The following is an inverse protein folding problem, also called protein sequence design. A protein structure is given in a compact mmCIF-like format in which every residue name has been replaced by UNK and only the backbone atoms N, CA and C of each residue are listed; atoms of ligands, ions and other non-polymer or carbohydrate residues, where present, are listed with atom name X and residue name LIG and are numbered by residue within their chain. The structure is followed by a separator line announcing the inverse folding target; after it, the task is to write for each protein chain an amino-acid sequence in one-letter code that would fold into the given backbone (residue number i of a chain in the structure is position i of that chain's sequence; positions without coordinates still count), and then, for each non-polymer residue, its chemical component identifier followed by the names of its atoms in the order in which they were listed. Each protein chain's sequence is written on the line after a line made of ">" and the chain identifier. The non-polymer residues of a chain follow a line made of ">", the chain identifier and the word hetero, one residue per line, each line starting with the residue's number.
data_IF_004971449569
#
_entry.id   IF_004971449569
#
_cell.length_a   1.000
_cell.length_b   1.000
_cell.length_c   1.000
_cell.angle_alpha   90.00
_cell.angle_beta   90.00
_cell.angle_gamma   90.00
#
_symmetry.space_group_name_H-M   'P 1'
#
loop_
_entity.id
_entity.type
_entity.pdbx_description
1 polymer ?
#
# COMPACT_ATOMS: atom_id res chain seq x y z
N UNK A 1 -15.20 7.43 -2.25
CA UNK A 1 -14.74 8.40 -1.25
C UNK A 1 -13.87 6.78 -0.22
N UNK A 2 -12.74 6.33 -1.00
CA UNK A 2 -11.83 5.37 -0.01
C UNK A 2 -10.81 5.57 -0.54
N UNK A 3 -9.61 5.29 0.02
CA UNK A 3 -8.20 5.77 0.19
C UNK A 3 -7.83 4.41 0.49
N UNK A 4 -6.22 4.30 0.14
CA UNK A 4 -5.90 3.20 0.77
C UNK A 4 -6.36 2.80 2.13
N UNK A 5 -6.04 3.81 2.71
CA UNK A 5 -6.07 4.26 4.43
C UNK A 5 -7.32 3.02 4.93
N UNK A 6 -8.21 2.88 4.00
CA UNK A 6 -9.32 2.47 4.95
C UNK A 6 -8.89 0.71 4.49
N UNK A 7 -8.45 0.65 3.96
CA UNK A 7 -7.68 -1.08 3.71
C UNK A 7 -7.36 -1.71 4.73
N UNK A 8 -6.32 -1.04 5.51
CA UNK A 8 -5.81 -1.05 6.70
C UNK A 8 -6.30 -0.57 8.14
N UNK A 9 -7.01 0.92 8.28
CA UNK A 9 -7.53 1.56 9.18
C UNK A 9 -8.63 0.48 10.21
N UNK A 10 -9.80 0.25 8.82
CA UNK A 10 -11.02 -0.93 9.01
C UNK A 10 -11.02 -2.09 8.98
N UNK A 11 -9.70 -2.57 8.50
CA UNK A 11 -9.51 -3.89 8.60
C UNK A 11 -9.39 -4.71 9.89
N UNK A 12 -9.92 -5.94 10.14
CA UNK A 12 -10.07 -7.00 11.16
C UNK A 12 -8.90 -7.92 11.15
N UNK A 13 -7.60 -7.43 11.83
CA UNK A 13 -6.35 -7.99 12.65
C UNK A 13 -6.72 -9.42 13.03
N UNK A 14 -7.77 -9.62 13.21
CA UNK A 14 -8.43 -10.92 13.29
C UNK A 14 -8.55 -11.98 12.21
N UNK A 15 -8.49 -11.76 10.71
CA UNK A 15 -9.09 -12.29 9.85
C UNK A 15 -7.35 -13.50 9.71
N UNK A 16 -8.05 -14.63 9.67
CA UNK A 16 -6.81 -15.45 8.86
C UNK A 16 -5.56 -14.93 8.01
N UNK A 17 -6.03 -14.13 6.74
CA UNK A 17 -5.26 -13.41 5.81
C UNK A 17 -4.37 -12.70 6.64
N UNK A 18 -4.39 -11.63 7.63
CA UNK A 18 -3.43 -11.25 7.83
C UNK A 18 -2.45 -11.74 8.97
N UNK A 19 -2.91 -13.01 9.96
CA UNK A 19 -2.25 -13.91 10.94
C UNK A 19 -1.46 -14.58 10.20
N UNK A 20 -1.94 -14.61 8.96
CA UNK A 20 -0.63 -16.10 8.18
C UNK A 20 -0.35 -15.55 6.71
N UNK A 21 -0.32 -14.49 6.22
CA UNK A 21 0.42 -13.72 5.46
C UNK A 21 0.38 -14.13 4.27
N UNK A 22 -0.26 -15.10 3.56
CA UNK A 22 -0.08 -15.77 2.77
C UNK A 22 0.31 -14.99 1.45
N UNK A 23 0.58 -15.70 0.37
CA UNK A 23 0.88 -14.74 -1.19
C UNK A 23 -0.13 -14.25 -1.67
N UNK A 24 -1.50 -15.13 -1.48
CA UNK A 24 -2.95 -14.25 -1.76
C UNK A 24 -3.71 -13.75 -0.80
N UNK A 25 -2.83 -13.06 0.12
CA UNK A 25 -3.44 -12.12 1.34
C UNK A 25 -4.36 -11.26 0.61
N UNK A 26 -3.99 -10.65 -0.66
CA UNK A 26 -5.04 -9.63 -1.08
C UNK A 26 -6.35 -10.03 -1.54
N UNK A 27 -6.16 -10.97 -1.90
CA UNK A 27 -7.81 -11.79 -1.85
C UNK A 27 -8.55 -11.84 -0.71
N UNK A 28 -8.36 -12.60 0.14
CA UNK A 28 -8.90 -12.71 1.26
C UNK A 28 -9.60 -11.17 1.85
N UNK A 29 -8.34 -10.41 1.76
CA UNK A 29 -8.80 -9.21 2.57
C UNK A 29 -9.73 -8.07 1.49
N UNK A 30 -9.65 -8.41 0.34
CA UNK A 30 -9.80 -7.37 -0.68
C UNK A 30 -11.65 -8.01 -0.81
N UNK A 31 -12.05 -9.67 -0.62
CA UNK A 31 -13.36 -10.15 -0.36
C UNK A 31 -13.97 -9.16 0.43
N UNK A 32 -13.37 -9.69 1.49
CA UNK A 32 -14.03 -9.57 2.90
C UNK A 32 -14.70 -8.07 3.20
N UNK A 33 -13.49 -6.99 2.46
CA UNK A 33 -14.28 -5.39 2.58
C UNK A 33 -15.37 -5.32 1.41
N UNK A 34 -14.96 -5.95 -0.05
CA UNK A 34 -16.13 -5.62 -0.87
C UNK A 34 -17.37 -6.09 -0.36
N UNK A 35 -17.42 -7.74 0.58
CA UNK A 35 -18.24 -8.05 1.16
C UNK A 35 -19.09 -6.72 1.98
N UNK A 36 -18.60 -6.68 3.04
CA UNK A 36 -19.17 -5.75 3.68
C UNK A 36 -19.34 -4.12 3.27
N UNK A 37 -18.77 -3.80 1.94
CA UNK A 37 -19.63 -2.71 1.40
C UNK A 37 -20.78 -3.28 0.71
N UNK A 38 -20.54 -4.35 0.20
CA UNK A 38 -21.97 -4.73 -0.50
C UNK A 38 -23.48 -4.78 0.69
N UNK A 39 -23.08 -5.21 1.33
CA UNK A 39 -24.25 -5.60 2.92
C UNK A 39 -24.55 -4.02 3.13
N UNK A 40 -23.50 -3.04 3.12
CA UNK A 40 -23.94 -1.49 3.36
C UNK A 40 -24.52 -0.96 2.05
N UNK A 41 -24.24 -1.10 1.10
CA UNK A 41 -24.51 -0.75 -0.12
C UNK A 41 -26.36 -1.11 -0.46
N UNK A 42 -26.29 -2.38 -0.39
CA UNK A 42 -27.63 -2.93 -0.42
C UNK A 42 -28.97 -2.51 0.49
N UNK A 43 -28.11 -2.50 2.22
CA UNK A 43 -28.91 -1.52 3.06
C UNK A 43 -29.57 -0.20 2.49
N UNK A 44 -28.43 0.36 1.67
CA UNK A 44 -28.98 2.04 1.48
C UNK A 44 -29.89 1.96 -0.01
N UNK A 45 -30.11 0.95 -0.89
CA UNK A 45 -30.66 0.86 -1.97
C UNK A 45 -29.84 0.76 -3.15
N UNK A 46 -28.37 0.60 -2.80
CA UNK A 46 -27.44 0.64 -3.98
C UNK A 46 -27.49 -0.72 -4.46
N UNK A 47 -27.36 -0.99 -5.68
CA UNK A 47 -27.41 -2.45 -6.52
C UNK A 47 -25.80 -2.61 -7.08
N UNK A 48 -25.81 -1.27 -7.60
CA UNK A 48 -24.44 -1.10 -8.23
C UNK A 48 -22.82 -0.94 -7.64
N UNK A 49 -21.68 -1.20 -7.31
CA UNK A 49 -20.57 -0.86 -6.94
C UNK A 49 -19.66 -1.18 -8.10
N UNK A 50 -18.93 -0.25 -8.05
CA UNK A 50 -17.45 0.01 -8.81
C UNK A 50 -16.33 -0.15 -8.45
N UNK A 51 -15.05 -0.48 -9.16
CA UNK A 51 -13.59 -0.25 -8.64
C UNK A 51 -13.21 0.78 -9.61
N UNK A 52 -12.17 1.03 -9.06
CA UNK A 52 -11.04 2.15 -10.37
C UNK A 52 -9.91 1.39 -10.94
N UNK A 53 -9.98 -0.22 -10.92
CA UNK A 53 -9.19 -0.88 -11.96
C UNK A 53 -8.85 -0.39 -13.40
N UNK A 54 -7.62 -0.96 -13.80
CA UNK A 54 -7.47 0.19 -15.25
C UNK A 54 -6.72 -1.13 -15.59
N UNK A 55 -6.19 -0.47 -16.95
CA UNK A 55 -5.40 -1.69 -17.75
C UNK A 55 -4.20 -1.97 -17.34
N UNK A 56 -3.22 -0.91 -16.30
CA UNK A 56 -1.78 -1.29 -16.09
C UNK A 56 -2.39 -2.29 -15.50
N UNK A 57 -2.74 -2.55 -14.55
CA UNK A 57 -3.42 -3.72 -13.35
C UNK A 57 -4.06 -4.87 -13.89
N UNK A 58 -3.77 -4.86 -15.06
CA UNK A 58 -3.72 -6.66 -16.21
C UNK A 58 -2.38 -7.17 -16.05
N UNK A 59 -1.30 -6.37 -16.20
CA UNK A 59 0.15 -6.74 -15.84
C UNK A 59 0.94 -6.77 -14.99
N UNK A 60 0.16 -6.89 -13.55
CA UNK A 60 0.52 -6.84 -12.11
C UNK A 60 0.10 -8.03 -11.70
N UNK A 61 0.81 -8.86 -10.93
CA UNK A 61 0.14 -10.21 -10.46
C UNK A 61 -0.82 -9.21 -8.98
N UNK A 62 -1.68 -9.38 -9.14
CA UNK A 62 -3.17 -9.10 -8.10
C UNK A 62 -4.35 -9.91 -8.19
N UNK A 63 -3.85 -10.85 -6.62
CA UNK A 63 -5.06 -11.59 -6.38
C UNK A 63 -6.11 -11.28 -6.48
N UNK A 64 -6.30 -9.44 -5.78
CA UNK A 64 -7.50 -9.48 -5.47
C UNK A 64 -8.36 -9.48 -6.37
N UNK A 65 -7.70 -9.11 -7.35
CA UNK A 65 -8.93 -8.98 -8.68
C UNK A 65 -9.60 -10.43 -8.99
N UNK A 66 -9.79 -11.57 -8.22
CA UNK A 66 -10.29 -12.64 -8.17
C UNK A 66 -11.05 -12.29 -7.48
N UNK A 67 -11.66 -10.98 -6.33
CA UNK A 67 -12.26 -10.94 -5.71
C UNK A 67 -13.55 -9.99 -6.23
N UNK A 68 -12.97 -9.34 -7.27
CA UNK A 68 -14.06 -8.37 -7.88
C UNK A 68 -14.93 -9.53 -8.87
N UNK A 69 -14.09 -10.44 -9.55
CA UNK A 69 -14.90 -11.08 -10.91
C UNK A 69 -15.46 -11.95 -9.78
N UNK A 70 -15.35 -12.42 -8.51
CA UNK A 70 -16.62 -13.30 -7.94
C UNK A 70 -17.48 -13.03 -7.10
N UNK A 71 -17.17 -11.09 -6.76
CA UNK A 71 -18.29 -10.58 -6.12
C UNK A 71 -19.20 -9.42 -7.28
N UNK A 72 -18.44 -10.14 -8.38
CA UNK A 72 -19.36 -8.99 -9.68
C UNK A 72 -19.49 -7.76 -9.20
N UNK A 73 -18.33 -7.21 -8.98
CA UNK A 73 -17.79 -5.73 -9.10
C UNK A 73 -17.65 -5.35 -10.47
N UNK A 74 -17.97 -4.18 -10.57
CA UNK A 74 -17.99 -3.83 -12.01
C UNK A 74 -16.43 -2.46 -11.73
N UNK A 75 -15.72 -2.60 -12.94
CA UNK A 75 -14.30 -1.92 -13.32
C UNK A 75 -14.46 -0.78 -14.56
N UNK A 76 -15.08 -0.37 -14.52
CA UNK A 76 -15.83 0.76 -15.95
C UNK A 76 -14.35 1.19 -16.53
N UNK A 77 -13.21 1.90 -15.64
CA UNK A 77 -11.66 2.27 -16.55
C UNK A 77 -11.49 1.00 -16.83
N UNK A 78 -11.43 0.06 -16.32
CA UNK A 78 -10.98 -1.01 -17.13
C UNK A 78 -11.86 -1.45 -18.40
N UNK A 79 -12.99 -1.20 -18.17
CA UNK A 79 -13.80 -1.67 -19.32
C UNK A 79 -13.57 -1.26 -20.75
N UNK A 80 -13.64 0.51 -20.07
CA UNK A 80 -12.92 1.11 -21.22
C UNK A 80 -12.01 1.57 -21.95
N UNK A 81 -10.65 0.49 -21.23
CA UNK A 81 -9.68 0.06 -21.96
C UNK A 81 -8.57 1.44 -21.39
N UNK A 82 -8.83 2.63 -20.37
CA UNK A 82 -8.10 3.62 -19.97
C UNK A 82 -7.07 3.46 -19.19
N UNK A 83 -6.11 3.36 -19.42
CA UNK A 83 -4.62 3.63 -18.89
C UNK A 83 -4.33 4.34 -17.38
N UNK A 84 -3.75 4.12 -16.25
CA UNK A 84 -3.19 4.95 -15.53
C UNK A 84 -2.58 6.22 -16.14
N UNK A 85 -2.24 7.01 -17.03
CA UNK A 85 -1.66 7.71 -17.94
C UNK A 85 -3.34 8.34 -18.89
N UNK A 86 -4.07 7.80 -19.00
CA UNK A 86 -5.22 8.11 -19.54
C UNK A 86 -6.26 8.80 -18.25
N UNK A 87 -6.22 8.21 -17.35
CA UNK A 87 -7.04 8.77 -15.98
C UNK A 87 -6.54 9.58 -15.69
N UNK A 88 -5.41 9.84 -15.51
CA UNK A 88 -4.19 10.81 -14.95
C UNK A 88 -5.01 12.28 -15.65
N UNK A 89 -4.72 12.48 -17.12
CA UNK A 89 -4.71 13.40 -18.13
C UNK A 89 -6.23 14.03 -17.75
N UNK A 90 -7.12 12.84 -18.16
CA UNK A 90 -8.93 13.11 -17.81
C UNK A 90 -9.33 13.74 -16.30
N UNK A 91 -8.38 13.18 -15.41
CA UNK A 91 -8.84 13.80 -14.18
C UNK A 91 -8.27 15.03 -14.03
N UNK A 92 -6.98 15.53 -14.37
CA UNK A 92 -6.74 16.85 -14.51
C UNK A 92 -7.50 17.76 -15.28
N UNK A 93 -8.00 17.27 -16.39
CA UNK A 93 -8.93 17.82 -17.61
C UNK A 93 -10.25 18.56 -16.71
N UNK A 94 -10.80 17.82 -15.50
CA UNK A 94 -11.84 18.00 -15.35
C UNK A 94 -11.33 18.42 -14.03
N UNK A 95 -10.63 18.77 -13.22
CA UNK A 95 -10.31 19.77 -12.69
C UNK A 95 -9.92 18.94 -11.10
N UNK A 96 -9.60 17.54 -11.24
CA UNK A 96 -9.40 16.64 -10.01
C UNK A 96 -8.48 17.22 -8.97
N UNK A 97 -8.86 17.47 -7.80
CA UNK A 97 -7.44 17.87 -7.20
C UNK A 97 -6.49 16.16 -6.70
N UNK A 98 -7.09 15.32 -6.98
CA UNK A 98 -5.99 14.19 -6.88
C UNK A 98 -5.52 13.48 -8.54
N UNK A 99 -5.18 14.21 -9.18
CA UNK A 99 -5.07 13.62 -10.42
C UNK A 99 -3.63 13.28 -10.34
N UNK A 100 -2.93 13.68 -9.66
CA UNK A 100 -1.21 13.92 -9.09
C UNK A 100 -1.13 13.22 -8.20
N UNK A 101 -1.87 12.60 -7.19
CA UNK A 101 -1.82 11.73 -5.90
C UNK A 101 -0.56 10.60 -6.64
N UNK A 102 0.03 10.27 -5.56
CA UNK A 102 0.64 9.29 -6.28
C UNK A 102 0.01 7.85 -5.04
N UNK A 103 -0.07 6.77 -5.67
CA UNK A 103 -1.00 5.60 -5.70
C UNK A 103 -0.39 5.14 -4.13
N UNK A 104 -0.65 5.53 -2.97
CA UNK A 104 0.02 4.76 -1.72
C UNK A 104 0.11 3.26 -1.76
N UNK A 105 0.17 2.53 -1.71
CA UNK A 105 0.62 0.93 -1.29
C UNK A 105 0.16 0.53 -0.23
N UNK A 106 -0.50 -0.60 -0.02
CA UNK A 106 -1.15 -0.85 1.23
C UNK A 106 0.03 -1.58 2.10
N UNK A 107 0.07 -0.80 4.06
CA UNK A 107 0.88 -1.02 4.11
C UNK A 107 1.75 -2.62 4.52
N UNK A 108 0.48 -3.62 4.76
CA UNK A 108 0.59 -4.88 4.43
C UNK A 108 2.16 -5.48 3.87
N UNK A 109 2.34 -4.80 2.71
CA UNK A 109 3.15 -4.97 1.17
C UNK A 109 4.67 -4.77 2.00
N UNK A 110 4.46 -4.29 3.24
CA UNK A 110 6.05 -3.85 3.70
C UNK A 110 6.19 -5.27 4.77
N UNK A 111 5.65 -6.27 4.53
CA UNK A 111 5.63 -7.43 5.35
C UNK A 111 5.92 -8.71 4.46
N UNK A 112 6.83 -9.61 4.68
CA UNK A 112 7.36 -10.69 3.96
C UNK A 112 6.28 -11.39 4.06
N UNK A 113 6.02 -12.48 2.91
CA UNK A 113 4.66 -13.40 3.04
C UNK A 113 5.50 -14.03 4.34
N UNK A 114 4.49 -14.96 5.16
CA UNK A 114 4.72 -15.66 6.19
C UNK A 114 4.81 -14.97 7.79
N UNK A 115 5.09 -13.44 7.45
CA UNK A 115 5.09 -12.82 8.43
C UNK A 115 3.97 -12.25 8.77
N UNK A 116 3.33 -12.52 10.49
CA UNK A 116 2.00 -12.24 10.88
C UNK A 116 1.97 -10.13 10.93
N UNK A 117 0.88 -9.96 10.33
CA UNK A 117 0.76 -8.40 10.49
C UNK A 117 -0.01 -8.10 11.61
N UNK A 118 0.02 -7.61 12.51
CA UNK A 118 -0.23 -6.83 13.83
C UNK A 118 -0.76 -5.40 13.92
N UNK A 119 -1.43 -5.40 14.39
CA UNK A 119 -1.62 -3.25 14.98
C UNK A 119 -0.12 -3.19 15.34
N UNK A 120 0.29 -3.76 16.06
CA UNK A 120 1.60 -3.17 16.95
C UNK A 120 2.60 -3.13 15.71
N UNK A 121 3.16 -4.18 15.29
CA UNK A 121 4.47 -3.82 13.89
C UNK A 121 2.98 -2.84 12.81
N UNK A 122 1.89 -2.94 12.69
CA UNK A 122 1.85 -1.47 11.67
C UNK A 122 1.95 -0.11 12.39
N UNK A 123 1.88 -0.36 13.67
CA UNK A 123 2.11 1.45 14.14
C UNK A 123 3.18 1.82 14.20
N UNK A 124 4.77 0.30 14.22
CA UNK A 124 6.05 0.61 14.27
C UNK A 124 6.41 0.77 12.78
N UNK A 125 5.83 0.20 11.40
CA UNK A 125 5.89 0.53 10.49
C UNK A 125 5.56 2.20 10.03
N UNK A 126 4.84 2.57 10.51
CA UNK A 126 3.85 3.97 10.34
C UNK A 126 4.60 5.04 10.87
N UNK A 127 5.63 4.70 12.19
CA UNK A 127 6.49 5.37 12.95
C UNK A 127 7.78 5.61 12.45
N UNK A 128 8.39 4.29 11.35
CA UNK A 128 9.23 4.04 10.57
C UNK A 128 9.40 4.77 9.49
N UNK A 129 8.38 4.74 8.65
CA UNK A 129 8.00 5.70 7.68
C UNK A 129 8.03 7.20 7.82
N UNK A 130 7.61 7.47 9.06
CA UNK A 130 6.95 9.08 8.98
C UNK A 130 8.71 9.50 9.41
N UNK A 131 9.40 8.96 10.17
CA UNK A 131 11.09 9.47 10.34
C UNK A 131 11.47 9.97 8.98
N UNK A 132 11.20 8.90 8.23
CA UNK A 132 11.92 8.63 6.50
C UNK A 132 11.14 10.25 6.15
N UNK A 133 10.01 10.57 5.90
CA UNK A 133 9.13 11.50 5.67
C UNK A 133 9.86 12.54 6.20
N UNK A 134 9.89 12.63 7.60
CA UNK A 134 10.62 13.94 8.39
C UNK A 134 11.53 14.45 8.05
N UNK A 135 12.64 13.46 7.38
CA UNK A 135 14.02 13.77 6.91
C UNK A 135 13.78 14.30 5.26
N UNK A 136 12.38 14.69 4.72
CA UNK A 136 12.79 14.94 3.48
C UNK A 136 12.73 14.11 2.28
N UNK A 137 12.31 12.84 2.51
CA UNK A 137 12.45 12.07 1.44
C UNK A 137 11.46 11.67 0.64
N UNK A 138 10.86 11.66 -0.56
CA UNK A 138 9.81 12.18 -1.61
C UNK A 138 9.12 11.01 -1.50
N UNK A 139 9.92 9.76 -1.89
CA UNK A 139 9.01 8.28 -2.38
C UNK A 139 10.22 7.22 -1.74
N UNK A 140 9.82 6.63 -0.54
CA UNK A 140 10.30 5.44 -0.12
C UNK A 140 9.27 4.51 0.82
N UNK A 141 9.85 3.45 1.20
CA UNK A 141 9.20 2.24 2.01
C UNK A 141 10.52 1.97 3.08
N UNK A 142 9.56 1.43 4.18
CA UNK A 142 10.52 0.70 5.34
C UNK A 142 9.57 -0.61 5.23
N UNK A 143 10.41 -1.70 4.98
CA UNK A 143 10.07 -3.14 5.21
C UNK A 143 10.03 -3.47 6.12
N UNK A 144 10.27 -4.60 7.18
CA UNK A 144 10.05 -5.32 8.23
C UNK A 144 10.43 -6.25 8.13
N UNK A 145 11.56 -6.73 8.14
CA UNK A 145 12.37 -7.89 8.21
C UNK A 145 12.50 -8.79 9.43
N UNK A 146 11.84 -9.20 10.31
CA UNK A 146 12.09 -9.76 11.86
C UNK A 146 12.50 -8.13 12.16
N UNK A 147 13.56 -8.22 12.97
CA UNK A 147 13.89 -7.18 13.85
C UNK A 147 15.20 -6.13 12.74
N UNK A 148 14.84 -6.22 10.98
CA UNK A 148 15.72 -5.12 10.28
C UNK A 148 14.01 -4.57 9.76
N UNK A 149 14.66 -2.95 9.80
CA UNK A 149 13.87 -1.78 9.14
C UNK A 149 14.94 -1.85 7.71
N UNK A 150 14.35 -2.63 6.58
CA UNK A 150 15.20 -2.30 5.21
C UNK A 150 13.99 -0.75 4.50
N UNK A 151 15.03 -0.01 4.33
CA UNK A 151 14.29 1.34 3.59
C UNK A 151 14.98 1.04 2.23
N UNK A 152 13.57 1.27 1.68
CA UNK A 152 13.83 1.68 -0.09
C UNK A 152 13.19 2.91 -0.10
N UNK A 153 14.30 3.74 -1.03
CA UNK A 153 14.46 5.13 -1.77
C UNK A 153 14.43 5.28 -2.87
N UNK A 154 13.77 6.33 -3.66
CA UNK A 154 14.16 6.22 -5.19
C UNK A 154 15.32 6.70 -5.23
N UNK A 155 15.98 6.17 -6.70
CA UNK A 155 17.45 6.18 -6.91
C UNK A 155 18.14 7.58 -7.35
N UNK A 156 17.34 8.33 -6.97
CA UNK A 156 18.03 9.90 -7.16
C UNK A 156 18.11 10.39 -5.39
N UNK A 157 17.77 9.79 -4.36
CA UNK A 157 17.79 10.03 -2.95
C UNK A 157 18.36 8.47 -2.36
N UNK A 158 19.23 7.73 -3.08
CA UNK A 158 20.01 6.69 -2.20
C UNK A 158 21.39 7.79 -1.93
N UNK A 159 22.10 8.48 -2.98
CA UNK A 159 23.14 8.95 -2.09
C UNK A 159 23.22 10.40 -0.80
N UNK A 160 22.06 10.57 -0.69
CA UNK A 160 21.81 10.78 0.83
C UNK A 160 22.48 10.30 1.46
N UNK A 161 22.15 8.67 1.77
CA UNK A 161 22.74 7.61 2.80
C UNK A 161 24.18 7.46 2.62
N UNK A 162 25.30 8.85 1.58
CA UNK A 162 26.70 8.85 1.83
C UNK A 162 27.25 9.73 3.53
N UNK A 163 26.01 10.88 3.80
CA UNK A 163 25.63 11.67 4.72
C UNK A 163 26.10 11.06 6.23
N UNK A 164 26.96 10.78 6.97
CA UNK A 164 27.50 9.98 7.85
C UNK A 164 26.14 10.92 8.64
N UNK A 165 25.92 12.19 9.14
CA UNK A 165 25.03 12.74 10.11
C UNK A 165 23.76 11.97 9.65
N UNK A 166 23.28 12.24 8.52
CA UNK A 166 22.42 11.51 8.29
C UNK A 166 22.00 10.07 8.37
N UNK A 167 23.13 9.42 7.90
CA UNK A 167 22.84 7.90 9.02
C UNK A 167 22.75 7.78 10.18
N UNK A 168 23.66 8.28 11.02
CA UNK A 168 23.29 8.01 12.47
C UNK A 168 21.91 8.81 12.75
N UNK A 169 21.43 9.73 12.18
CA UNK A 169 20.10 10.18 12.77
C UNK A 169 18.70 9.02 12.36
N UNK A 170 19.04 8.58 11.28
CA UNK A 170 18.30 7.56 10.67
C UNK A 170 18.34 6.27 11.76
N UNK A 171 19.63 5.69 12.11
CA UNK A 171 19.66 4.71 12.81
C UNK A 171 19.15 4.91 14.26
N UNK A 172 19.24 5.90 14.93
CA UNK A 172 18.95 6.51 16.46
C UNK A 172 17.31 6.21 16.14
N UNK A 173 17.07 7.25 15.49
CA UNK A 173 15.45 7.45 15.15
C UNK A 173 14.82 5.93 15.05
N UNK A 174 15.25 5.20 13.72
CA UNK A 174 14.29 3.97 14.25
C UNK A 174 14.93 2.69 15.07
N UNK A 175 16.21 2.57 15.64
CA UNK A 175 16.27 1.80 16.71
C UNK A 175 15.43 2.61 18.13
N UNK A 176 14.77 3.72 18.21
CA UNK A 176 13.63 4.19 19.33
C UNK A 176 12.35 3.69 18.86
N UNK A 177 12.13 3.71 17.60
CA UNK A 177 10.59 2.70 16.67
C UNK A 177 11.00 1.31 17.18
N UNK A 178 12.10 0.60 17.60
CA UNK A 178 11.79 -0.93 17.97
C UNK A 178 12.53 -1.86 17.12
N UNK A 179 13.61 -1.00 15.83
CA UNK A 179 14.28 -1.95 14.93
C UNK A 179 15.89 -1.94 15.85
N UNK A 180 16.02 -3.27 15.74
CA UNK A 180 17.76 -4.17 16.38
C UNK A 180 18.41 -3.55 15.01
N UNK A 181 18.31 -3.60 14.11
CA UNK A 181 18.98 -3.14 12.55
C UNK A 181 18.08 -2.19 11.50
N UNK A 182 19.42 -1.89 10.65
CA UNK A 182 18.87 -0.72 9.91
C UNK A 182 19.42 -0.74 8.65
N UNK A 183 19.23 -1.35 7.63
CA UNK A 183 20.21 -1.87 5.79
C UNK A 183 19.11 -0.79 5.17
N UNK A 184 19.75 -0.20 3.75
CA UNK A 184 19.44 0.55 2.91
C UNK A 184 19.54 -0.69 1.71
N UNK A 185 18.14 -0.70 1.05
CA UNK A 185 17.85 -1.65 -0.18
C UNK A 185 18.81 -0.91 -1.57
N UNK A 186 20.02 -1.37 -1.50
CA UNK A 186 20.89 -0.85 -2.56
C UNK A 186 20.15 -1.36 -4.21
N UNK A 187 19.02 -2.23 -4.52
CA UNK A 187 18.07 -1.80 -5.39
C UNK A 187 17.46 -0.67 -5.62
N UNK A 188 17.08 0.12 -4.56
CA UNK A 188 16.02 1.26 -4.28
C UNK A 188 14.35 1.11 -4.11
N UNK A 189 13.55 2.07 -4.38
CA UNK A 189 12.21 2.25 -4.33
C UNK A 189 11.73 1.55 -6.02
N UNK A 190 11.26 -0.17 -5.96
CA UNK A 190 10.40 -0.32 -6.73
C UNK A 190 8.78 -0.37 -6.56
N UNK A 191 7.98 -0.05 -7.84
CA UNK A 191 6.79 0.01 -7.82
C UNK A 191 6.34 -1.37 -7.98
N UNK A 192 5.67 -1.65 -6.56
CA UNK A 192 5.24 -3.53 -7.19
C UNK A 192 4.06 -3.55 -7.33
#
# INVERSE_FOLDING_TARGET
>A
LVGSEMCIRDSDYTLPCFKNNPPDRCYYCKKEILSRIINVAANEGITTIVDGSNMDDLCDYRPGRRALTELHIKSPLLEAGMTKKDIRVLSQKLGLYTWNKLSPACMASRFPYGTAITPERIAMLNKAEQVIADLGFTQFRVRLHDEVARIEVINDEINRFFDYDLIQTVVKELKKVGFSYVCLDLEGYRMG
#
